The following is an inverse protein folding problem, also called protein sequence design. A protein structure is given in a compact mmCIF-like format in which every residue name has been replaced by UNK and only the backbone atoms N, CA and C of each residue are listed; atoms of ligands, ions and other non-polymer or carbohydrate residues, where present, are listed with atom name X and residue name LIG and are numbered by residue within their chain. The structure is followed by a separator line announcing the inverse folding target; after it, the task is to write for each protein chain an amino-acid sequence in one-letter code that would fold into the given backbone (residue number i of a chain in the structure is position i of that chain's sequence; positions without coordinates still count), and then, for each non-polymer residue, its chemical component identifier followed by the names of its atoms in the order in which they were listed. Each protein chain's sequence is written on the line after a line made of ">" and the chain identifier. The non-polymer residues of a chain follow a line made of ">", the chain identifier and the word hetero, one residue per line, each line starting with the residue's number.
data_IF_117507896688
#
_entry.id   IF_117507896688
#
_cell.length_a   1.000
_cell.length_b   1.000
_cell.length_c   1.000
_cell.angle_alpha   90.00
_cell.angle_beta   90.00
_cell.angle_gamma   90.00
#
_symmetry.space_group_name_H-M   'P 1'
#
loop_
_entity.id
_entity.type
_entity.pdbx_description
1 polymer ?
#
# COMPACT_ATOMS: atom_id res chain seq x y z
N UNK A 1 -1.58 14.45 29.08
CA UNK A 1 -1.79 12.88 28.31
C UNK A 1 -2.91 12.48 29.16
N UNK A 2 -3.45 11.28 28.64
CA UNK A 2 -4.40 9.89 29.11
C UNK A 2 -3.47 8.68 28.84
N UNK A 3 -3.15 8.24 29.51
CA UNK A 3 -2.86 6.48 29.32
C UNK A 3 -4.08 5.82 28.97
N UNK A 4 -4.05 4.71 28.06
CA UNK A 4 -5.08 3.60 27.87
C UNK A 4 -4.43 2.36 27.38
N UNK A 5 -4.81 1.43 28.21
CA UNK A 5 -4.09 0.55 27.98
C UNK A 5 -4.98 -0.77 27.34
N UNK A 6 -4.35 -1.20 26.31
CA UNK A 6 -4.83 -2.25 25.56
C UNK A 6 -4.32 -3.71 25.45
N UNK A 7 -5.08 -4.68 25.05
CA UNK A 7 -4.63 -6.02 25.03
C UNK A 7 -4.86 -5.99 23.49
N UNK A 8 -3.62 -6.95 23.27
CA UNK A 8 -3.61 -7.67 21.66
C UNK A 8 -3.21 -8.83 21.73
N UNK A 9 -3.54 -9.56 20.34
CA UNK A 9 -2.91 -10.47 20.53
C UNK A 9 -1.00 -10.71 20.11
N UNK A 10 -0.60 -11.79 20.50
CA UNK A 10 0.50 -11.95 20.39
C UNK A 10 1.17 -11.77 18.68
N UNK A 11 0.28 -12.32 18.36
CA UNK A 11 0.49 -12.05 16.43
C UNK A 11 0.11 -10.76 15.92
N UNK A 12 -0.80 -9.92 16.57
CA UNK A 12 -0.26 -8.25 16.29
C UNK A 12 0.35 -7.58 16.97
N UNK A 13 0.78 -7.75 18.00
CA UNK A 13 1.68 -7.62 18.59
C UNK A 13 3.24 -7.49 17.94
N UNK A 14 3.33 -8.81 17.43
CA UNK A 14 4.55 -8.92 16.17
C UNK A 14 4.08 -8.66 14.63
N UNK A 15 2.92 -8.74 14.36
CA UNK A 15 2.74 -7.55 13.03
C UNK A 15 2.70 -6.12 12.92
N UNK A 16 2.54 -5.35 13.91
CA UNK A 16 2.63 -4.19 13.79
C UNK A 16 3.93 -3.29 14.44
N UNK A 17 5.08 -4.46 15.29
CA UNK A 17 5.82 -4.74 15.59
C UNK A 17 6.42 -3.78 16.85
N UNK A 18 4.93 -3.58 17.77
CA UNK A 18 5.10 -2.51 18.94
C UNK A 18 5.95 -2.43 19.96
N UNK A 19 7.08 -3.32 19.71
CA UNK A 19 8.33 -2.96 20.38
C UNK A 19 7.93 -2.95 21.77
N UNK A 20 8.93 -2.42 22.63
CA UNK A 20 8.47 -2.93 24.25
C UNK A 20 7.58 -1.87 25.03
N UNK A 21 7.31 -2.17 26.43
CA UNK A 21 6.05 -1.84 27.09
C UNK A 21 5.52 -0.73 26.81
N UNK A 22 5.95 0.92 25.90
CA UNK A 22 5.73 2.12 26.03
C UNK A 22 5.33 2.34 24.19
N UNK A 23 4.35 2.57 23.75
CA UNK A 23 4.62 2.83 22.25
C UNK A 23 3.87 4.47 22.24
N UNK A 24 4.42 5.24 21.98
CA UNK A 24 3.71 6.73 21.61
C UNK A 24 2.25 6.63 20.43
N UNK A 25 1.37 6.74 20.70
CA UNK A 25 0.17 6.68 19.59
C UNK A 25 0.31 7.51 18.50
N UNK A 26 1.20 8.20 18.27
CA UNK A 26 1.32 8.57 16.67
C UNK A 26 1.96 7.36 16.14
N UNK A 27 3.23 6.65 16.93
CA UNK A 27 3.54 5.61 15.76
C UNK A 27 3.08 3.91 15.60
N UNK A 28 1.87 4.07 17.00
CA UNK A 28 1.01 2.93 16.61
C UNK A 28 0.17 3.56 15.48
N UNK A 29 -0.36 4.46 15.62
CA UNK A 29 -1.19 5.02 14.30
C UNK A 29 -0.60 4.91 12.75
N UNK A 30 0.63 4.82 12.78
CA UNK A 30 1.69 4.98 11.53
C UNK A 30 1.88 3.55 11.06
N UNK A 31 1.99 2.46 12.35
CA UNK A 31 2.44 0.98 12.16
C UNK A 31 0.68 0.21 11.59
N UNK A 32 -0.39 1.04 11.61
CA UNK A 32 -1.36 0.80 11.18
C UNK A 32 -2.06 0.76 10.15
N UNK A 33 -1.53 2.53 10.00
CA UNK A 33 -1.84 2.63 8.47
C UNK A 33 -0.64 2.26 7.90
N UNK A 34 0.76 2.16 7.94
CA UNK A 34 1.76 0.87 6.90
C UNK A 34 0.81 -0.37 6.18
N UNK A 35 0.34 -0.72 7.52
CA UNK A 35 -0.17 -2.34 7.20
C UNK A 35 -1.33 -2.06 6.13
N UNK A 36 -2.60 -1.31 6.59
CA UNK A 36 -3.35 -0.82 5.34
C UNK A 36 -2.78 -0.64 3.99
N UNK A 37 -1.41 0.18 4.03
CA UNK A 37 -0.98 0.82 2.54
C UNK A 37 -0.46 -0.84 2.07
N UNK A 38 0.77 -1.68 2.75
CA UNK A 38 0.78 -3.00 2.27
C UNK A 38 -0.29 -3.84 1.53
N UNK A 39 -1.54 -3.83 1.75
CA UNK A 39 -2.65 -4.70 1.86
C UNK A 39 -2.96 -3.88 0.23
N UNK A 40 -3.47 -2.95 0.59
CA UNK A 40 -3.76 -1.83 -0.97
C UNK A 40 -2.31 -2.60 -2.13
N UNK A 41 -0.99 -2.36 -1.29
CA UNK A 41 -0.56 -2.89 -2.54
C UNK A 41 -0.27 -3.99 -3.24
N UNK A 42 -0.60 -5.21 -1.96
CA UNK A 42 -0.81 -6.97 -2.60
C UNK A 42 -2.02 -6.32 -3.10
N UNK A 43 -3.32 -5.99 -3.00
CA UNK A 43 -4.24 -5.79 -3.93
C UNK A 43 -4.27 -5.36 -5.14
N UNK A 44 -3.44 -4.61 -5.34
CA UNK A 44 -3.18 -3.75 -6.49
C UNK A 44 -2.68 -4.58 -7.59
N UNK A 45 -1.43 -5.22 -7.26
CA UNK A 45 -0.84 -6.30 -7.47
C UNK A 45 -1.47 -7.33 -8.47
N UNK A 46 -2.23 -8.32 -7.71
CA UNK A 46 -3.74 -9.10 -8.08
C UNK A 46 -3.99 -8.45 -8.85
N UNK A 47 -4.66 -7.42 -9.14
CA UNK A 47 -5.24 -6.95 -10.06
C UNK A 47 -4.77 -6.80 -11.43
N UNK A 48 -3.30 -6.03 -11.30
CA UNK A 48 -2.53 -6.03 -11.88
C UNK A 48 -2.11 -7.39 -13.35
N UNK A 49 -2.10 -8.81 -12.14
CA UNK A 49 -2.01 -9.77 -12.91
C UNK A 49 -2.96 -10.44 -13.70
N UNK A 50 -3.92 -10.37 -12.74
CA UNK A 50 -5.85 -10.88 -13.48
C UNK A 50 -5.99 -9.73 -14.57
N UNK A 51 -5.33 -8.64 -15.03
CA UNK A 51 -6.00 -7.64 -15.47
C UNK A 51 -5.01 -7.69 -16.89
N UNK A 52 -3.63 -8.69 -16.57
CA UNK A 52 -2.72 -8.78 -17.85
C UNK A 52 -1.55 -7.44 -17.55
N UNK A 53 -1.76 -6.28 -16.65
CA UNK A 53 -0.79 -5.05 -17.04
C UNK A 53 0.52 -5.57 -16.28
N UNK A 54 0.42 -7.07 -15.36
CA UNK A 54 1.90 -7.42 -15.18
C UNK A 54 2.71 -7.42 -16.06
N UNK A 55 2.64 -8.40 -17.16
CA UNK A 55 3.20 -8.69 -18.45
C UNK A 55 3.39 -7.33 -19.24
N UNK A 56 3.18 -6.65 -19.15
CA UNK A 56 2.96 -5.62 -20.22
C UNK A 56 4.59 -4.66 -19.73
N UNK A 57 5.11 -5.01 -21.47
CA UNK A 57 6.56 -4.48 -21.72
C UNK A 57 6.55 -2.67 -21.58
N UNK A 58 7.79 -2.08 -21.60
CA UNK A 58 7.77 -1.21 -20.88
C UNK A 58 7.68 -0.17 -22.48
N UNK A 59 7.98 -1.01 -23.59
CA UNK A 59 7.60 -0.52 -24.92
C UNK A 59 5.91 -0.20 -25.29
N UNK A 60 5.49 -1.07 -25.27
CA UNK A 60 3.91 -1.47 -24.94
C UNK A 60 3.15 -0.57 -23.94
N UNK A 61 3.75 0.01 -22.91
CA UNK A 61 3.27 0.80 -21.98
C UNK A 61 3.62 1.84 -22.65
N UNK A 62 4.76 2.62 -22.72
CA UNK A 62 4.96 4.00 -23.60
C UNK A 62 4.33 4.44 -24.81
N UNK A 63 4.02 2.92 -25.76
CA UNK A 63 3.27 3.25 -27.26
C UNK A 63 1.40 3.73 -26.77
N UNK A 64 1.10 3.31 -25.90
CA UNK A 64 -0.08 3.38 -24.94
C UNK A 64 -0.29 4.95 -24.46
N UNK A 65 1.18 5.29 -23.97
CA UNK A 65 1.14 6.99 -23.56
C UNK A 65 1.03 7.43 -24.28
N UNK A 66 2.07 7.93 -25.29
CA UNK A 66 1.87 8.05 -26.45
C UNK A 66 0.73 8.61 -27.22
N UNK A 67 0.60 7.18 -27.54
CA UNK A 67 -1.29 7.48 -28.01
C UNK A 67 -2.20 8.01 -27.49
N UNK A 68 -2.66 8.09 -26.38
CA UNK A 68 -3.03 8.94 -25.20
C UNK A 68 -2.95 10.64 -25.61
N UNK A 69 -1.79 10.70 -25.56
CA UNK A 69 -0.83 12.33 -25.72
C UNK A 69 -0.93 12.99 -26.72
N UNK A 70 -1.00 12.44 -27.99
CA UNK A 70 -1.15 12.82 -29.32
C UNK A 70 -2.62 12.69 -29.28
N UNK A 71 -3.42 11.64 -28.98
CA UNK A 71 -5.14 12.54 -28.76
C UNK A 71 -5.29 13.42 -28.20
N UNK A 72 -4.91 14.06 -27.37
CA UNK A 72 -5.54 15.03 -26.54
C UNK A 72 -4.48 16.30 -27.11
N UNK A 73 -3.49 16.10 -28.15
CA UNK A 73 -2.97 17.22 -28.61
C UNK A 73 -4.02 17.50 -29.88
N UNK A 74 -4.70 16.80 -30.75
CA UNK A 74 -5.06 16.53 -31.97
C UNK A 74 -6.41 16.74 -31.78
N UNK A 75 -6.75 17.06 -30.32
CA UNK A 75 -8.60 17.46 -30.01
C UNK A 75 -8.14 19.11 -30.22
#
# INVERSE_FOLDING_TARGET
>A
MRTIQIKVSETDFQKYNLGDEDIKFTDLVEAIHREYARQALLACNEIAEKVGLSNMSMDEINAEIKATRDAKNNS
#
